data_IF_974414619493
#
_entry.id   IF_974414619493
#
_cell.length_a   1.000
_cell.length_b   1.000
_cell.length_c   1.000
_cell.angle_alpha   90.00
_cell.angle_beta   90.00
_cell.angle_gamma   90.00
#
_symmetry.space_group_name_H-M   'P 1'
#
loop_
_entity.id
_entity.type
_entity.pdbx_description
1 polymer ?
#
# COMPACT_ATOMS: atom_id res chain seq x y z
N UNK A 1 5.67 -5.35 3.97
CA UNK A 1 4.16 -6.65 4.55
C UNK A 1 3.72 -5.70 6.03
N UNK A 2 2.40 -5.47 5.66
CA UNK A 2 2.17 -5.12 7.34
C UNK A 2 0.86 -6.22 7.60
N UNK A 3 0.70 -5.93 9.02
CA UNK A 3 0.33 -6.22 10.14
C UNK A 3 -1.37 -6.74 10.23
N UNK A 4 -2.23 -5.54 9.18
CA UNK A 4 -3.62 -5.89 8.76
C UNK A 4 -3.53 -4.93 7.35
N UNK A 5 -4.82 -5.85 6.97
CA UNK A 5 -5.54 -4.51 5.90
C UNK A 5 -5.61 -3.28 6.09
N UNK A 6 -6.19 -2.84 7.16
CA UNK A 6 -6.51 -1.49 7.58
C UNK A 6 -5.04 -0.64 7.58
N UNK A 7 -3.46 -1.25 7.79
CA UNK A 7 -2.75 -0.95 8.08
C UNK A 7 -2.13 -0.74 6.06
N UNK A 8 -2.35 -1.47 5.26
CA UNK A 8 -2.54 -0.91 4.49
C UNK A 8 -2.74 0.57 3.86
N UNK A 9 -3.72 0.58 3.85
CA UNK A 9 -4.49 1.81 3.59
C UNK A 9 -4.19 2.96 4.16
N UNK A 10 -3.43 2.67 5.54
CA UNK A 10 -3.31 4.05 6.48
C UNK A 10 -1.69 4.47 6.34
N UNK A 11 -1.17 3.30 5.72
CA UNK A 11 0.56 3.21 5.14
C UNK A 11 0.27 4.15 3.82
N UNK A 12 -0.44 3.97 3.16
CA UNK A 12 -0.81 4.24 1.85
C UNK A 12 -1.05 5.97 2.15
N UNK A 13 -2.11 5.92 2.61
CA UNK A 13 -2.77 7.60 2.89
C UNK A 13 -1.53 8.55 3.65
N UNK A 14 -0.41 8.02 4.29
CA UNK A 14 0.88 8.55 5.08
C UNK A 14 1.86 8.38 4.31
N UNK A 15 2.41 7.79 3.12
CA UNK A 15 3.32 7.91 1.84
C UNK A 15 2.65 9.37 1.28
N UNK A 16 1.50 9.03 0.86
CA UNK A 16 0.79 10.21 0.26
C UNK A 16 0.77 11.57 0.92
N UNK A 17 0.75 11.47 2.11
CA UNK A 17 1.00 12.93 2.93
C UNK A 17 2.17 13.50 2.93
N UNK A 18 2.97 12.65 2.90
CA UNK A 18 4.83 12.69 2.76
C UNK A 18 4.95 13.09 1.40
N UNK A 19 4.13 13.15 0.39
CA UNK A 19 4.74 13.64 -0.97
C UNK A 19 4.97 12.42 -1.93
N UNK A 20 4.63 11.12 -1.39
CA UNK A 20 4.57 9.72 -2.53
C UNK A 20 3.49 10.59 -3.30
N UNK A 21 3.50 9.64 -4.65
CA UNK A 21 2.44 9.62 -5.59
C UNK A 21 2.41 8.08 -5.98
N UNK A 22 0.88 7.95 -6.36
CA UNK A 22 0.23 6.68 -6.63
C UNK A 22 0.80 6.00 -7.93
N UNK A 23 0.89 5.02 -7.54
CA UNK A 23 1.27 4.01 -8.70
C UNK A 23 -0.09 3.14 -8.96
N UNK A 24 -0.25 2.27 -7.70
CA UNK A 24 -1.33 1.41 -8.08
C UNK A 24 -2.16 1.80 -6.56
N UNK A 25 -3.71 1.82 -6.86
CA UNK A 25 -4.63 2.17 -5.49
C UNK A 25 -4.85 1.17 -4.86
N UNK A 26 -5.46 1.43 -3.49
CA UNK A 26 -5.66 -0.10 -2.62
C UNK A 26 -6.45 -1.13 -3.24
N UNK A 27 -6.26 -1.90 -3.28
CA UNK A 27 -7.19 -3.06 -3.86
C UNK A 27 -7.29 -4.27 -3.31
N UNK A 28 -8.48 -5.15 -3.21
CA UNK A 28 -8.52 -6.42 -2.47
C UNK A 28 -7.89 -7.79 -3.50
N UNK A 29 -6.63 -8.25 -2.92
CA UNK A 29 -5.96 -9.20 -3.89
C UNK A 29 -6.75 -10.26 -4.19
N UNK A 30 -6.78 -11.04 -5.29
CA UNK A 30 -7.86 -12.00 -5.68
C UNK A 30 -7.18 -13.24 -4.48
N UNK A 31 -5.88 -13.50 -4.09
CA UNK A 31 -6.05 -14.58 -3.34
C UNK A 31 -5.95 -14.18 -1.71
N UNK A 32 -6.80 -13.03 -1.43
CA UNK A 32 -7.02 -12.46 0.02
C UNK A 32 -6.05 -11.26 0.54
N UNK A 33 -6.13 -10.76 1.21
CA UNK A 33 -5.23 -9.35 1.76
C UNK A 33 -5.95 -8.24 0.72
N UNK A 34 -5.05 -7.29 1.20
CA UNK A 34 -4.60 -5.85 0.13
C UNK A 34 -3.76 -5.44 -0.26
N UNK A 35 -3.48 -4.83 -1.18
CA UNK A 35 -1.92 -4.59 -1.71
C UNK A 35 -2.82 -3.09 -1.97
N UNK A 36 -1.10 -2.37 -2.51
CA UNK A 36 -1.13 -0.66 -2.81
C UNK A 36 0.47 -0.66 -3.46
N UNK A 37 0.43 0.41 -3.91
CA UNK A 37 1.73 0.84 -4.74
C UNK A 37 2.09 1.87 -4.62
N UNK A 38 3.08 3.07 -4.05
CA UNK A 38 3.45 4.21 -4.10
C UNK A 38 4.77 4.40 -5.06
N UNK A 39 5.06 5.22 -5.27
CA UNK A 39 6.23 6.25 -5.99
C UNK A 39 6.75 7.06 -4.99
N UNK A 40 7.61 6.81 -4.45
CA UNK A 40 8.29 7.79 -3.52
C UNK A 40 8.89 9.43 -4.30
N UNK A 41 9.80 10.55 -3.97
CA UNK A 41 9.96 11.26 -4.88
C UNK A 41 11.59 10.75 -5.60
N UNK A 42 11.92 10.32 -5.44
CA UNK A 42 13.24 9.86 -6.38
C UNK A 42 12.56 8.66 -7.12
N UNK A 43 10.83 8.31 -7.36
CA UNK A 43 10.63 7.24 -8.37
C UNK A 43 10.68 5.90 -8.19
N UNK A 44 11.08 5.67 -6.86
CA UNK A 44 10.97 4.06 -6.37
C UNK A 44 10.01 3.59 -6.03
N UNK A 45 9.12 2.86 -6.51
CA UNK A 45 8.68 1.66 -6.52
C UNK A 45 7.99 1.25 -4.63
N UNK A 46 7.25 1.54 -4.09
CA UNK A 46 7.28 1.09 -2.83
C UNK A 46 5.76 -0.15 -2.52
N UNK A 47 5.75 -1.51 -2.46
CA UNK A 47 4.79 -2.37 -2.78
C UNK A 47 4.19 -2.45 -0.84
N UNK A 48 3.13 -2.20 -0.69
CA UNK A 48 2.26 -2.05 0.48
C UNK A 48 1.24 -3.65 0.46
N UNK A 49 1.60 -4.35 1.38
CA UNK A 49 0.52 -5.86 1.19
C UNK A 49 0.50 -6.01 2.52
N UNK A 50 -0.42 -6.83 2.83
CA UNK A 50 -1.28 -7.21 4.40
C UNK A 50 -1.16 -9.00 3.35
N UNK A 51 -0.99 -10.06 4.17
CA UNK A 51 -1.91 -11.73 4.33
C UNK A 51 -3.43 -11.68 4.16
N UNK A 52 -3.91 -12.47 3.60
CA UNK A 52 -5.14 -12.57 4.01
C UNK A 52 -5.29 -13.40 5.27
N UNK A 53 -6.58 -12.56 5.90
CA UNK A 53 -6.65 -12.62 7.62
C UNK A 53 -6.27 -11.93 8.66
N UNK A 54 -5.16 -11.14 7.68
CA UNK A 54 -4.45 -9.39 8.67
C UNK A 54 -5.45 -8.90 9.03
#
# INVERSE_FOLDING_TARGET
>A
MVASDEDVDSLFAAALAHGATTVTEPNDAPHGGRNACVADFDGHWWNLDSYPGA
#
